data_IF_808818550742
#
_entry.id   IF_808818550742
#
_cell.length_a   1.000
_cell.length_b   1.000
_cell.length_c   1.000
_cell.angle_alpha   90.00
_cell.angle_beta   90.00
_cell.angle_gamma   90.00
#
_symmetry.space_group_name_H-M   'P 1'
#
loop_
_entity.id
_entity.type
_entity.pdbx_description
1 polymer ?
#
# COMPACT_ATOMS: atom_id res chain seq x y z
N UNK A 1 19.02 19.17 16.05
CA UNK A 1 18.28 18.08 16.51
C UNK A 1 19.21 16.77 16.66
N UNK A 2 18.76 15.53 17.56
CA UNK A 2 19.28 14.19 17.25
C UNK A 2 19.08 13.61 16.36
N UNK A 3 20.30 12.78 16.08
CA UNK A 3 20.21 11.83 14.98
C UNK A 3 19.32 11.14 15.29
N UNK A 4 18.13 10.93 14.43
CA UNK A 4 17.09 9.40 14.80
C UNK A 4 17.11 8.52 13.73
N UNK A 5 17.60 7.27 14.01
CA UNK A 5 17.91 6.02 13.53
C UNK A 5 17.20 4.94 13.68
N UNK A 6 16.40 4.81 12.39
CA UNK A 6 15.19 3.64 12.42
C UNK A 6 15.92 2.95 11.80
N UNK A 7 15.31 1.37 12.28
CA UNK A 7 15.26 0.17 11.16
C UNK A 7 14.00 -0.73 10.71
N UNK A 8 13.88 -0.60 9.90
CA UNK A 8 12.36 -0.36 9.21
C UNK A 8 12.18 -2.06 8.51
N UNK A 9 11.40 -3.17 9.15
CA UNK A 9 10.97 -4.17 8.35
C UNK A 9 9.40 -4.43 7.30
N UNK A 10 9.70 -4.14 6.22
CA UNK A 10 8.45 -4.34 5.70
C UNK A 10 8.08 -5.71 4.97
N UNK A 11 6.83 -6.17 5.41
CA UNK A 11 6.32 -7.11 4.97
C UNK A 11 5.33 -6.84 3.72
N UNK A 12 5.66 -6.91 2.53
CA UNK A 12 5.06 -6.15 1.28
C UNK A 12 4.48 -7.77 0.65
N UNK A 13 2.90 -7.55 1.03
CA UNK A 13 2.36 -8.71 0.92
C UNK A 13 1.45 -8.55 -0.60
N UNK A 14 1.02 -9.06 -1.78
CA UNK A 14 0.07 -8.71 -2.80
C UNK A 14 -1.42 -8.32 -1.99
N UNK A 15 -1.76 -8.77 -0.73
CA UNK A 15 -3.43 -8.74 -0.34
C UNK A 15 -2.70 -7.53 0.70
N UNK A 16 -2.07 -8.08 1.67
CA UNK A 16 -1.83 -7.17 2.98
C UNK A 16 -0.10 -6.41 3.23
N UNK A 17 -0.45 -5.96 3.77
CA UNK A 17 1.10 -5.49 4.37
C UNK A 17 1.12 -5.21 5.43
N UNK A 18 2.01 -5.32 6.20
CA UNK A 18 2.79 -4.60 7.86
C UNK A 18 4.36 -4.16 7.62
N UNK A 19 4.13 -3.86 8.78
CA UNK A 19 5.96 -3.26 8.87
C UNK A 19 5.72 -3.46 10.82
N UNK A 20 7.25 -3.34 10.81
CA UNK A 20 7.86 -3.44 12.17
C UNK A 20 9.34 -2.71 12.33
N UNK A 21 9.37 -2.00 13.26
CA UNK A 21 10.47 -0.97 13.32
C UNK A 21 11.07 -1.07 14.86
N UNK A 22 12.12 -0.33 14.58
CA UNK A 22 13.09 -0.20 16.03
C UNK A 22 14.37 0.72 15.79
N UNK A 23 14.28 1.12 17.35
CA UNK A 23 15.18 2.64 17.15
C UNK A 23 16.75 1.66 17.19
N UNK A 24 17.89 2.22 16.48
CA UNK A 24 18.61 1.72 16.58
C UNK A 24 19.51 1.63 18.35
N UNK A 25 19.60 2.82 18.97
CA UNK A 25 19.95 2.65 20.43
C UNK A 25 18.77 1.92 21.17
N UNK A 26 17.49 1.68 20.41
CA UNK A 26 16.54 0.14 21.28
C UNK A 26 16.45 -0.61 20.74
N UNK A 27 16.78 -1.87 21.08
CA UNK A 27 16.57 -3.10 20.74
C UNK A 27 15.00 -3.30 20.90
N UNK A 28 13.97 -2.54 21.16
CA UNK A 28 13.02 -3.14 21.06
C UNK A 28 12.15 -3.12 19.89
N UNK A 29 11.08 -3.97 19.10
CA UNK A 29 10.95 -4.07 18.17
C UNK A 29 8.86 -3.98 18.53
N UNK A 30 8.80 -3.25 17.42
CA UNK A 30 7.51 -2.62 17.40
C UNK A 30 6.62 -3.05 15.87
N UNK A 31 5.86 -3.61 16.09
CA UNK A 31 4.84 -3.74 15.05
C UNK A 31 4.22 -2.70 14.99
N UNK A 32 4.03 -2.45 13.65
CA UNK A 32 2.78 -1.27 13.78
C UNK A 32 1.67 -2.08 13.54
N UNK A 33 0.68 -1.32 14.67
CA UNK A 33 -0.78 -2.22 14.80
C UNK A 33 -1.43 -0.75 14.57
N UNK A 34 -1.66 0.38 14.49
CA UNK A 34 -2.10 1.49 13.71
C UNK A 34 -2.01 1.84 12.67
N UNK A 35 -3.00 2.61 12.04
CA UNK A 35 -3.20 2.50 10.36
C UNK A 35 -4.73 3.58 10.72
N UNK A 36 -4.71 4.20 9.40
CA UNK A 36 -5.79 5.35 9.27
C UNK A 36 -7.26 4.34 9.52
N UNK A 37 -7.76 4.41 10.14
CA UNK A 37 -9.41 4.46 10.59
C UNK A 37 -9.12 3.18 11.41
N UNK A 38 -8.01 2.40 11.98
CA UNK A 38 -8.17 1.24 12.56
C UNK A 38 -7.00 1.10 13.72
N UNK A 39 -7.08 0.40 15.08
CA UNK A 39 -6.24 0.15 15.92
C UNK A 39 -6.22 -1.05 15.95
N UNK A 40 -4.81 -1.95 16.44
CA UNK A 40 -4.76 -3.00 17.04
C UNK A 40 -4.78 -4.34 16.16
N UNK A 41 -4.60 -3.75 14.34
CA UNK A 41 -4.94 -4.40 13.46
C UNK A 41 -2.91 -4.91 12.80
N UNK A 42 -2.82 -5.71 12.94
CA UNK A 42 -1.04 -6.17 12.76
C UNK A 42 -0.37 -5.81 11.20
N UNK A 43 -2.05 -5.63 10.22
CA UNK A 43 -1.73 -5.64 8.59
C UNK A 43 -2.49 -4.45 8.41
N UNK A 44 -2.38 -4.05 6.91
CA UNK A 44 -3.37 -3.46 6.60
C UNK A 44 -3.24 -3.59 4.94
N UNK A 45 -4.18 -3.51 3.91
CA UNK A 45 -4.98 -4.19 2.91
C UNK A 45 -3.51 -3.42 1.95
N UNK A 46 -2.87 -3.98 0.86
CA UNK A 46 -2.28 -4.04 -0.23
C UNK A 46 -2.95 -3.51 -1.33
N UNK A 47 -3.53 -1.95 -1.45
CA UNK A 47 -4.44 -1.23 -2.53
C UNK A 47 -4.65 -0.06 -2.35
N UNK A 48 -4.32 0.44 -3.49
CA UNK A 48 -4.28 1.99 -3.95
C UNK A 48 -5.94 2.85 -4.34
N UNK A 49 -6.29 3.57 -4.06
CA UNK A 49 -7.16 4.00 -4.77
C UNK A 49 -7.20 5.44 -5.19
N UNK A 50 -7.17 5.80 -6.50
CA UNK A 50 -6.74 6.89 -7.79
C UNK A 50 -7.78 7.73 -7.69
N UNK A 51 -7.66 9.17 -8.41
CA UNK A 51 -8.70 10.03 -9.25
C UNK A 51 -8.18 9.68 -10.16
N UNK A 52 -8.69 9.90 -11.52
CA UNK A 52 -8.47 10.12 -12.97
C UNK A 52 -7.14 10.50 -13.41
N UNK A 53 -6.42 11.46 -12.79
CA UNK A 53 -4.58 11.35 -13.00
C UNK A 53 -3.80 11.06 -12.36
N UNK A 54 -4.27 9.82 -11.78
CA UNK A 54 -3.58 9.15 -10.60
C UNK A 54 -2.42 9.91 -9.45
N UNK A 55 -3.34 10.34 -8.96
CA UNK A 55 -3.24 11.18 -7.68
C UNK A 55 -3.87 9.72 -6.87
N UNK A 56 -2.89 9.59 -5.59
CA UNK A 56 -3.33 8.62 -4.56
C UNK A 56 -4.57 9.44 -3.49
N UNK A 57 -5.77 9.06 -4.18
CA UNK A 57 -6.99 9.21 -3.25
C UNK A 57 -6.96 8.42 -1.57
N UNK A 58 -6.51 7.37 -1.57
CA UNK A 58 -6.50 6.14 -0.12
C UNK A 58 -5.82 5.16 -0.79
N UNK A 59 -5.65 4.68 0.48
CA UNK A 59 -4.43 3.42 0.67
C UNK A 59 -5.06 2.64 1.32
N UNK A 60 -5.08 1.26 1.50
CA UNK A 60 -5.23 0.25 2.95
C UNK A 60 -6.70 0.06 2.90
N UNK A 61 -7.01 0.17 4.25
CA UNK A 61 -8.47 -0.25 4.50
C UNK A 61 -9.63 1.03 3.46
N UNK A 62 -8.76 1.87 3.80
CA UNK A 62 -9.70 3.31 3.59
C UNK A 62 -10.03 3.14 2.34
N UNK A 63 -8.88 2.96 1.28
CA UNK A 63 -9.38 2.71 -0.42
C UNK A 63 -10.44 1.48 -0.78
N UNK A 64 -10.58 0.60 0.23
CA UNK A 64 -11.84 -0.36 0.31
C UNK A 64 -13.07 0.80 0.77
N UNK A 65 -13.00 1.64 1.88
CA UNK A 65 -14.51 1.76 1.91
C UNK A 65 -14.97 2.71 1.35
N UNK A 66 -13.93 3.82 0.82
CA UNK A 66 -14.07 4.94 -0.03
C UNK A 66 -14.55 4.43 -1.34
N UNK A 67 -15.02 3.13 -1.74
CA UNK A 67 -14.63 2.95 -3.26
C UNK A 67 -16.65 3.40 -3.18
N UNK A 68 -16.46 3.71 -4.14
CA UNK A 68 -17.88 4.39 -4.62
C UNK A 68 -18.78 3.17 -4.97
N UNK A 69 -20.06 3.28 -4.37
CA UNK A 69 -21.04 2.33 -4.51
C UNK A 69 -21.85 2.60 -5.69
N UNK A 70 -21.31 3.87 -6.56
CA UNK A 70 -21.94 4.24 -7.96
C UNK A 70 -21.32 4.10 -9.08
N UNK A 71 -21.34 3.23 -9.97
CA UNK A 71 -20.51 3.56 -11.17
C UNK A 71 -20.17 4.79 -12.20
N UNK A 72 -20.43 5.85 -11.85
CA UNK A 72 -19.89 6.82 -11.87
C UNK A 72 -19.14 7.88 -11.44
N UNK A 73 -18.40 7.49 -10.65
CA UNK A 73 -16.88 7.92 -9.89
C UNK A 73 -16.06 7.44 -10.89
N UNK A 74 -15.49 8.14 -11.10
CA UNK A 74 -13.74 7.74 -11.90
C UNK A 74 -13.06 7.98 -11.36
N UNK A 75 -13.05 7.27 -10.04
CA UNK A 75 -11.85 6.33 -9.22
C UNK A 75 -11.34 5.38 -9.41
N UNK A 76 -10.18 4.98 -9.59
CA UNK A 76 -9.50 3.67 -9.96
C UNK A 76 -8.52 3.35 -8.96
N UNK A 77 -9.63 1.67 -8.46
CA UNK A 77 -9.07 1.16 -7.78
C UNK A 77 -8.08 -0.27 -8.43
N UNK A 78 -6.97 0.09 -7.54
CA UNK A 78 -5.95 -0.86 -7.69
C UNK A 78 -4.75 -1.84 -6.97
N UNK A 79 -5.38 -3.03 -7.46
CA UNK A 79 -5.07 -4.15 -6.33
C UNK A 79 -4.21 -5.18 -7.03
N UNK A 80 -3.43 -6.01 -6.05
CA UNK A 80 -2.60 -7.19 -6.72
C UNK A 80 -1.46 -6.48 -7.86
N UNK A 81 -0.87 -4.99 -7.92
CA UNK A 81 0.11 -4.55 -8.53
C UNK A 81 1.87 -5.20 -8.60
N UNK A 82 1.75 -5.64 -7.07
CA UNK A 82 2.81 -6.70 -6.50
C UNK A 82 3.12 -7.47 -7.56
N UNK A 83 2.09 -8.30 -8.10
CA UNK A 83 2.26 -9.48 -9.12
C UNK A 83 2.81 -9.30 -10.45
N UNK A 84 3.18 -7.65 -10.77
CA UNK A 84 3.79 -7.50 -12.16
C UNK A 84 5.15 -8.08 -11.72
N UNK A 85 5.57 -7.86 -10.39
CA UNK A 85 7.50 -8.42 -9.74
C UNK A 85 7.28 -9.34 -10.32
N UNK A 86 6.55 -10.22 -10.14
CA UNK A 86 6.73 -11.92 -10.41
C UNK A 86 7.17 -12.44 -11.89
N UNK A 87 7.29 -13.25 -11.82
CA UNK A 87 7.78 -14.11 -13.57
C UNK A 87 6.51 -15.29 -13.91
N UNK A 88 5.44 -14.35 -13.56
CA UNK A 88 4.48 -15.19 -14.52
C UNK A 88 3.82 -14.58 -15.67
N UNK A 89 3.36 -15.00 -16.36
CA UNK A 89 3.25 -14.47 -17.69
C UNK A 89 2.41 -13.38 -17.57
N UNK A 90 2.28 -12.52 -18.90
CA UNK A 90 1.71 -11.45 -19.10
C UNK A 90 0.32 -11.41 -18.98
N UNK A 91 -0.50 -12.65 -19.58
CA UNK A 91 -1.54 -12.66 -19.53
C UNK A 91 -2.16 -13.07 -18.31
N UNK A 92 -1.78 -14.03 -17.40
CA UNK A 92 -1.88 -13.92 -15.80
C UNK A 92 -1.76 -12.86 -14.80
N UNK A 93 -0.82 -11.35 -15.56
CA UNK A 93 -0.95 -10.40 -14.68
C UNK A 93 -1.99 -9.66 -14.58
N UNK A 94 -2.24 -8.76 -13.64
CA UNK A 94 -3.48 -8.22 -12.89
C UNK A 94 -4.40 -7.16 -13.89
N UNK A 95 -4.53 -6.69 -14.49
CA UNK A 95 -5.12 -5.69 -15.19
C UNK A 95 -4.86 -4.49 -14.57
N UNK A 96 -4.10 -3.40 -15.02
CA UNK A 96 -4.04 -2.00 -14.27
C UNK A 96 -4.80 -0.84 -15.21
N UNK A 97 -5.36 -0.09 -14.36
CA UNK A 97 -6.15 1.04 -15.25
C UNK A 97 -5.02 1.76 -16.27
N UNK A 98 -5.51 1.76 -17.64
CA UNK A 98 -4.94 2.53 -18.77
C UNK A 98 -4.07 4.13 -18.56
N UNK A 99 -2.39 3.54 -18.74
CA UNK A 99 -1.86 4.64 -18.21
C UNK A 99 -1.21 4.68 -17.24
N UNK A 100 -1.82 4.07 -15.65
CA UNK A 100 -0.80 3.17 -14.88
C UNK A 100 0.38 1.98 -15.36
N UNK A 101 1.51 3.17 -14.85
CA UNK A 101 2.54 1.63 -14.34
C UNK A 101 2.70 0.82 -13.29
N UNK A 102 2.33 -0.17 -13.07
CA UNK A 102 2.88 -0.74 -12.04
C UNK A 102 3.63 -0.51 -10.67
N UNK A 103 5.23 0.07 -11.29
CA UNK A 103 5.92 0.84 -10.39
C UNK A 103 5.68 1.73 -9.65
N UNK A 104 4.91 2.89 -10.55
CA UNK A 104 4.36 4.00 -9.91
C UNK A 104 3.23 3.32 -8.88
N UNK A 105 2.76 2.61 -9.32
CA UNK A 105 1.56 1.96 -7.95
C UNK A 105 2.32 1.72 -6.73
N UNK A 106 3.30 0.88 -6.85
CA UNK A 106 4.48 0.22 -5.64
C UNK A 106 5.06 1.48 -5.00
N UNK A 107 5.68 2.39 -5.62
CA UNK A 107 6.04 3.70 -5.30
C UNK A 107 4.89 4.55 -4.56
N UNK A 108 4.12 4.64 -4.77
CA UNK A 108 3.01 5.33 -4.23
C UNK A 108 2.57 4.59 -2.70
N UNK A 109 1.78 3.36 -3.10
CA UNK A 109 2.03 2.34 -1.75
C UNK A 109 2.83 2.51 -0.45
N UNK A 110 4.26 2.08 -1.31
CA UNK A 110 5.38 2.29 -0.05
C UNK A 110 5.67 3.91 0.74
N UNK A 111 5.34 4.52 -0.23
CA UNK A 111 5.04 6.11 0.35
C UNK A 111 4.02 6.21 1.64
N UNK A 112 2.87 5.41 1.07
CA UNK A 112 1.79 5.78 1.94
C UNK A 112 2.09 4.86 3.17
N UNK A 113 2.47 3.73 3.31
CA UNK A 113 2.70 2.75 4.02
C UNK A 113 4.09 2.84 5.47
N UNK A 114 4.63 3.67 4.97
CA UNK A 114 6.14 4.13 6.08
C UNK A 114 7.18 5.10 5.25
#
# INVERSE_FOLDING_TARGET
MSDIHVILSIDFGTTYSSFSYAHVSNNAIITNDTWPGFHGKLRTNTVLLYDPDFNVVAWGSQALNTRPKFKKSKLKSVELFKLHLSDIPESQKPMLPSGLDFKKAIADYLREIG
#
